data_IF_419469661296
#
_entry.id   IF_419469661296
#
_cell.length_a   1.000
_cell.length_b   1.000
_cell.length_c   1.000
_cell.angle_alpha   90.00
_cell.angle_beta   90.00
_cell.angle_gamma   90.00
#
_symmetry.space_group_name_H-M   'P 1'
#
loop_
_entity.id
_entity.type
_entity.pdbx_description
1 polymer ?
#
# COMPACT_ATOMS: atom_id res chain seq x y z
N UNK A 1 -21.13 40.74 12.38
CA UNK A 1 -21.68 39.32 12.97
C UNK A 1 -21.64 38.22 12.30
N UNK A 2 -20.26 37.61 12.17
CA UNK A 2 -19.68 36.70 11.78
C UNK A 2 -19.25 35.30 12.56
N UNK A 3 -20.40 34.36 12.61
CA UNK A 3 -20.06 33.27 13.73
C UNK A 3 -18.93 32.71 12.83
N UNK A 4 -17.59 32.53 13.25
CA UNK A 4 -16.91 31.30 13.98
C UNK A 4 -17.52 30.41 13.62
N UNK A 5 -17.62 29.03 12.53
CA UNK A 5 -17.87 27.49 13.21
C UNK A 5 -16.86 26.79 13.22
N UNK A 6 -15.81 26.76 14.29
CA UNK A 6 -14.47 26.30 14.63
C UNK A 6 -15.44 24.22 14.60
N UNK A 7 -15.32 23.66 13.87
CA UNK A 7 -15.45 22.09 13.90
C UNK A 7 -14.70 21.52 14.65
N UNK A 8 -14.97 21.20 15.66
CA UNK A 8 -13.64 20.50 16.25
C UNK A 8 -14.21 18.75 16.25
N UNK A 9 -13.15 18.09 15.02
CA UNK A 9 -13.20 16.66 14.83
C UNK A 9 -12.56 15.71 15.73
N UNK A 10 -13.88 15.66 16.79
CA UNK A 10 -13.57 14.54 17.76
C UNK A 10 -13.56 13.59 17.33
N UNK A 11 -12.49 13.03 16.68
CA UNK A 11 -12.03 11.46 16.00
C UNK A 11 -11.85 10.32 17.22
N UNK A 12 -12.26 9.12 16.90
CA UNK A 12 -12.73 8.02 17.47
C UNK A 12 -11.33 7.31 17.51
N UNK A 13 -11.04 6.74 18.68
CA UNK A 13 -9.68 6.15 18.65
C UNK A 13 -9.06 4.77 18.10
N UNK A 14 -8.63 5.90 16.74
CA UNK A 14 -7.52 4.66 15.65
C UNK A 14 -6.50 4.79 16.33
N UNK A 15 -5.44 3.53 16.25
CA UNK A 15 -4.35 3.73 16.48
C UNK A 15 -3.31 3.51 15.16
N UNK A 16 -2.68 4.76 14.76
CA UNK A 16 -1.75 4.70 13.76
C UNK A 16 -0.36 3.77 14.77
N UNK A 17 0.02 2.88 13.98
CA UNK A 17 1.04 2.11 14.34
C UNK A 17 2.94 2.70 13.84
N UNK A 18 3.23 3.21 14.87
CA UNK A 18 4.42 4.30 14.36
C UNK A 18 5.54 3.64 13.45
N UNK A 19 5.92 4.15 12.68
CA UNK A 19 6.80 4.18 11.62
C UNK A 19 8.16 3.58 11.62
N UNK A 20 8.87 2.94 11.46
CA UNK A 20 10.38 1.92 11.44
C UNK A 20 11.71 2.76 11.02
N UNK A 21 12.42 3.00 11.14
CA UNK A 21 13.91 3.26 10.44
C UNK A 21 14.25 1.96 9.85
N UNK A 22 14.65 2.37 8.76
CA UNK A 22 15.03 1.40 8.00
C UNK A 22 16.93 0.90 8.57
N UNK A 23 17.02 -0.66 8.53
CA UNK A 23 18.31 -1.26 9.36
C UNK A 23 19.38 -0.92 7.96
N UNK A 24 20.40 -0.60 8.84
CA UNK A 24 21.60 -0.30 8.57
C UNK A 24 22.85 -1.77 8.56
N UNK A 25 23.02 -2.53 6.93
CA UNK A 25 24.08 -3.28 7.11
C UNK A 25 24.04 -4.62 6.60
N UNK A 26 23.90 -5.03 5.33
CA UNK A 26 24.24 -6.36 4.69
C UNK A 26 23.36 -6.44 3.34
N UNK A 27 24.54 -6.95 2.39
CA UNK A 27 24.13 -6.64 0.67
C UNK A 27 22.59 -6.09 0.41
N UNK A 28 22.92 -4.73 0.14
CA UNK A 28 21.15 -3.99 -0.07
C UNK A 28 19.95 -5.33 -0.80
N UNK A 29 19.22 -5.71 0.05
CA UNK A 29 18.17 -6.10 -0.70
C UNK A 29 17.13 -4.80 -1.37
N UNK A 30 16.88 -5.47 -2.27
CA UNK A 30 16.12 -4.17 -3.57
C UNK A 30 14.91 -3.84 -2.43
N UNK A 31 14.07 -2.81 -2.88
CA UNK A 31 13.57 -1.82 -2.14
C UNK A 31 11.65 -2.98 -1.97
N UNK A 32 11.76 -3.49 -3.15
CA UNK A 32 10.72 -4.45 -3.41
C UNK A 32 10.64 -5.70 -2.81
N UNK A 33 11.98 -6.02 -1.97
CA UNK A 33 12.32 -7.59 -1.24
C UNK A 33 11.78 -6.81 0.51
N UNK A 34 12.29 -6.02 0.66
CA UNK A 34 12.15 -5.21 1.79
C UNK A 34 10.29 -5.12 2.32
N UNK A 35 9.74 -4.56 1.07
CA UNK A 35 8.01 -3.58 1.10
C UNK A 35 7.66 -5.44 1.09
N UNK A 36 7.91 -6.62 0.30
CA UNK A 36 7.73 -7.89 0.14
C UNK A 36 7.27 -8.45 1.87
N UNK A 37 8.27 -8.49 2.51
CA UNK A 37 9.26 -9.06 3.97
C UNK A 37 8.01 -8.69 4.66
N UNK A 38 7.81 -7.00 4.73
CA UNK A 38 6.49 -6.28 5.80
C UNK A 38 5.15 -6.60 5.39
N UNK A 39 5.04 -6.49 4.08
CA UNK A 39 3.54 -6.99 3.68
C UNK A 39 3.27 -8.21 4.06
N UNK A 40 4.45 -9.16 3.75
CA UNK A 40 3.75 -10.75 4.10
C UNK A 40 4.16 -10.62 5.97
N UNK A 41 4.93 -10.05 6.47
CA UNK A 41 4.98 -9.60 8.19
C UNK A 41 3.60 -9.21 8.77
N UNK A 42 3.31 -8.54 7.69
CA UNK A 42 1.59 -7.90 8.34
C UNK A 42 0.23 -8.62 7.67
N UNK A 43 0.55 -9.68 6.62
CA UNK A 43 -0.83 -10.26 6.52
C UNK A 43 -0.69 -11.66 7.62
N UNK A 44 0.42 -12.14 7.91
CA UNK A 44 0.68 -13.30 8.82
C UNK A 44 0.10 -12.71 10.24
N UNK A 45 -0.47 -11.73 10.26
CA UNK A 45 -1.20 -11.69 11.67
C UNK A 45 -2.40 -11.75 12.05
N UNK A 46 -2.79 -11.83 10.49
CA UNK A 46 -3.98 -12.33 10.28
C UNK A 46 -4.53 -13.72 10.10
N UNK A 47 -6.19 -13.57 11.48
CA UNK A 47 -6.39 -14.93 11.38
C UNK A 47 -6.56 -16.33 10.05
N UNK A 48 -6.84 -15.35 8.62
CA UNK A 48 -7.46 -16.13 7.54
C UNK A 48 -5.98 -17.55 7.49
N UNK A 49 -6.73 -18.28 6.94
CA UNK A 49 -5.91 -19.89 6.52
C UNK A 49 -5.34 -19.62 4.94
N UNK A 50 -5.85 -19.09 4.05
CA UNK A 50 -5.26 -18.42 2.98
C UNK A 50 -5.30 -17.43 2.25
N UNK A 51 -4.70 -17.75 1.63
CA UNK A 51 -4.82 -15.72 1.07
C UNK A 51 -4.31 -15.80 -0.61
N UNK A 52 -5.32 -14.80 -1.30
CA UNK A 52 -5.49 -14.29 -2.55
C UNK A 52 -5.06 -13.10 -2.70
N UNK A 53 -3.81 -12.97 -3.05
CA UNK A 53 -2.92 -11.83 -3.80
C UNK A 53 -3.21 -11.21 -5.07
N UNK A 54 -3.70 -9.77 -5.13
CA UNK A 54 -4.20 -9.21 -6.45
C UNK A 54 -3.43 -8.22 -6.75
N UNK A 55 -2.58 -8.44 -8.02
CA UNK A 55 -2.00 -6.98 -8.05
C UNK A 55 -2.84 -6.39 -9.56
N UNK A 56 -3.67 -4.78 -9.27
CA UNK A 56 -4.02 -4.30 -10.55
C UNK A 56 -3.58 -4.02 -11.60
N UNK A 57 -2.09 -3.46 -11.20
CA UNK A 57 -1.21 -2.82 -12.36
C UNK A 57 0.35 -3.89 -12.18
N UNK A 58 0.04 -5.14 -12.71
CA UNK A 58 1.62 -5.71 -12.75
C UNK A 58 2.62 -5.39 -12.83
N UNK A 59 2.74 -4.44 -14.40
CA UNK A 59 4.05 -3.54 -15.06
C UNK A 59 4.69 -5.01 -15.25
N UNK A 60 6.07 -4.93 -14.66
CA UNK A 60 6.84 -5.81 -14.88
C UNK A 60 6.98 -7.30 -13.91
N UNK A 61 6.03 -7.01 -13.60
CA UNK A 61 5.95 -8.26 -12.13
C UNK A 61 6.84 -8.62 -11.05
N UNK A 62 7.83 -7.36 -11.33
CA UNK A 62 9.16 -7.99 -10.02
C UNK A 62 8.27 -7.45 -8.30
N UNK A 63 7.50 -6.64 -8.10
CA UNK A 63 7.15 -6.70 -6.75
C UNK A 63 6.13 -8.04 -6.49
N UNK A 64 5.33 -8.42 -7.22
CA UNK A 64 4.62 -9.90 -7.44
C UNK A 64 5.65 -10.93 -6.97
N UNK A 65 6.92 -10.93 -7.71
CA UNK A 65 7.95 -12.15 -7.22
C UNK A 65 8.20 -12.00 -6.48
N UNK A 66 8.63 -10.87 -5.22
CA UNK A 66 8.96 -10.59 -3.89
C UNK A 66 8.18 -11.18 -3.13
N UNK A 67 6.70 -10.55 -3.10
CA UNK A 67 5.71 -11.24 -2.40
C UNK A 67 5.48 -12.44 -2.56
N UNK A 68 5.42 -13.26 -3.56
CA UNK A 68 5.31 -14.80 -3.89
C UNK A 68 6.32 -15.46 -3.05
N UNK A 69 7.82 -14.80 -2.98
CA UNK A 69 8.37 -15.31 -2.61
C UNK A 69 8.44 -15.38 -0.76
N UNK A 70 7.92 -14.37 -0.21
CA UNK A 70 7.12 -14.13 0.87
C UNK A 70 5.91 -14.49 1.52
N UNK A 71 5.30 -15.30 0.70
CA UNK A 71 3.82 -15.72 0.50
C UNK A 71 3.75 -17.08 0.34
N UNK A 72 4.69 -17.70 0.21
CA UNK A 72 4.33 -19.41 0.07
C UNK A 72 2.54 -19.59 -0.23
N UNK A 73 2.28 -20.07 -0.85
CA UNK A 73 1.38 -20.96 -1.24
C UNK A 73 -0.17 -19.76 -1.39
N UNK A 74 0.14 -18.62 -1.57
CA UNK A 74 -1.17 -17.41 -1.92
C UNK A 74 -1.27 -18.10 -3.31
N UNK A 75 -2.04 -18.09 -3.52
CA UNK A 75 -3.07 -18.08 -5.22
C UNK A 75 -2.83 -16.45 -5.42
N UNK A 76 -2.77 -16.12 -6.51
CA UNK A 76 -2.15 -15.07 -7.15
C UNK A 76 -2.90 -15.10 -8.86
N UNK A 77 -3.56 -13.70 -9.03
CA UNK A 77 -3.88 -13.11 -9.89
C UNK A 77 -3.32 -11.76 -10.21
N UNK A 78 -3.08 -11.07 -11.54
CA UNK A 78 -2.37 -9.96 -11.76
C UNK A 78 -2.93 -9.87 -13.09
N UNK A 79 -3.19 -8.75 -13.55
CA UNK A 79 -3.71 -7.47 -14.24
C UNK A 79 -2.62 -6.92 -14.93
N UNK A 80 -2.32 -6.84 -16.42
CA UNK A 80 -1.88 -5.56 -17.31
C UNK A 80 -2.88 -5.46 -18.11
N UNK A 81 -3.24 -4.10 -18.82
CA UNK A 81 -3.85 -4.04 -19.77
C UNK A 81 -3.30 -3.47 -20.95
N UNK A 82 -1.77 -2.84 -21.03
CA UNK A 82 -1.18 -2.46 -21.71
C UNK A 82 -0.53 -4.13 -22.35
N UNK A 83 -0.89 -4.47 -24.25
CA UNK A 83 -0.60 -5.53 -24.50
C UNK A 83 0.88 -6.14 -24.88
N UNK A 84 1.78 -5.28 -24.70
CA UNK A 84 2.96 -5.29 -25.16
C UNK A 84 3.79 -5.51 -23.69
N UNK A 85 3.69 -4.63 -22.44
CA UNK A 85 3.83 -5.00 -21.34
C UNK A 85 3.38 -6.62 -20.84
N UNK A 86 2.26 -6.88 -21.37
CA UNK A 86 1.70 -8.00 -20.61
C UNK A 86 2.64 -9.16 -21.61
N UNK A 87 2.83 -8.83 -22.52
CA UNK A 87 3.74 -9.77 -23.11
C UNK A 87 5.02 -10.02 -22.77
N UNK A 88 5.96 -8.78 -22.43
CA UNK A 88 7.09 -8.86 -21.93
C UNK A 88 7.36 -9.53 -20.44
N UNK A 89 6.10 -9.29 -19.69
CA UNK A 89 5.82 -9.16 -18.66
C UNK A 89 5.54 -11.17 -18.02
N UNK A 90 4.90 -11.98 -19.03
CA UNK A 90 4.34 -13.02 -19.05
C UNK A 90 5.48 -13.79 -19.61
N UNK A 91 6.68 -13.65 -20.43
CA UNK A 91 7.78 -14.21 -20.88
C UNK A 91 8.52 -13.89 -19.68
N UNK A 92 8.74 -13.13 -18.61
CA UNK A 92 9.61 -12.89 -17.96
C UNK A 92 9.50 -13.74 -16.52
N UNK A 93 8.27 -13.44 -16.56
CA UNK A 93 7.13 -13.90 -15.30
C UNK A 93 7.17 -16.01 -15.45
N UNK A 94 7.18 -16.04 -16.68
CA UNK A 94 7.23 -17.20 -17.06
C UNK A 94 8.39 -18.67 -16.70
N UNK A 95 9.45 -17.91 -16.46
CA UNK A 95 10.79 -18.03 -16.00
C UNK A 95 10.99 -18.69 -14.81
N UNK A 96 10.20 -17.76 -14.20
CA UNK A 96 9.68 -17.97 -12.46
C UNK A 96 9.79 -19.00 -11.94
N UNK A 97 8.43 -19.83 -12.72
CA UNK A 97 8.11 -20.88 -12.09
C UNK A 97 6.94 -20.48 -10.55
N UNK A 98 6.24 -19.38 -10.65
CA UNK A 98 5.41 -18.78 -9.77
C UNK A 98 3.82 -19.04 -9.73
N UNK A 99 3.13 -19.22 -8.79
CA UNK A 99 1.61 -19.61 -9.01
C UNK A 99 0.41 -18.15 -9.26
N UNK A 100 1.17 -17.82 -10.34
CA UNK A 100 0.54 -16.41 -10.73
C UNK A 100 0.15 -16.87 -12.10
N UNK A 101 -1.58 -16.16 -11.97
CA UNK A 101 -2.34 -16.21 -13.24
C UNK A 101 -1.81 -14.61 -14.02
N UNK A 102 -1.64 -14.79 -14.72
CA UNK A 102 -1.41 -13.03 -15.72
C UNK A 102 -2.74 -12.86 -16.29
N UNK A 103 -3.31 -11.93 -16.54
CA UNK A 103 -4.43 -11.51 -17.68
C UNK A 103 -4.36 -10.46 -18.50
N UNK A 104 -4.22 -10.12 -19.86
CA UNK A 104 -4.23 -8.98 -20.40
C UNK A 104 -5.70 -8.68 -20.51
N UNK A 105 -5.88 -7.14 -19.27
CA UNK A 105 -7.31 -6.52 -19.34
C UNK A 105 -6.83 -5.92 -18.29
N UNK A 106 -7.90 -4.85 -18.21
CA UNK A 106 -8.53 -3.56 -17.53
C UNK A 106 -8.64 -4.46 -16.29
N UNK A 107 -7.95 -4.14 -14.79
CA UNK A 107 -8.30 -4.49 -13.56
C UNK A 107 -9.54 -4.94 -12.92
N UNK A 108 -10.15 -3.72 -13.48
CA UNK A 108 -12.20 -3.84 -13.10
C UNK A 108 -13.11 -4.99 -13.66
N UNK A 109 -12.49 -5.04 -15.23
CA UNK A 109 -13.05 -5.86 -15.60
C UNK A 109 -12.33 -7.17 -15.32
N UNK A 110 -10.97 -7.36 -15.00
CA UNK A 110 -10.66 -8.78 -14.43
C UNK A 110 -11.21 -9.31 -12.97
N UNK A 111 -11.60 -8.32 -12.68
CA UNK A 111 -11.73 -8.70 -11.34
C UNK A 111 -13.42 -9.27 -11.13
N UNK A 112 -14.02 -9.03 -11.85
CA UNK A 112 -15.51 -9.74 -12.32
C UNK A 112 -15.18 -11.11 -12.17
N UNK A 113 -14.17 -11.53 -12.82
CA UNK A 113 -14.09 -13.52 -12.32
C UNK A 113 -12.93 -13.73 -11.36
N UNK A 114 -12.32 -12.56 -10.90
CA UNK A 114 -11.81 -13.21 -9.58
C UNK A 114 -12.92 -13.47 -8.49
N UNK A 115 -12.63 -14.92 -7.77
CA UNK A 115 -13.23 -15.17 -6.26
C UNK A 115 -12.59 -15.27 -5.14
N UNK A 116 -13.04 -14.53 -3.92
CA UNK A 116 -12.60 -15.34 -2.69
C UNK A 116 -12.95 -16.45 -2.20
N UNK A 117 -12.13 -17.56 -1.66
CA UNK A 117 -13.03 -18.31 -0.86
C UNK A 117 -13.00 -17.52 0.55
N UNK A 118 -14.61 -18.06 1.03
CA UNK A 118 -14.58 -17.50 2.77
C UNK A 118 -13.21 -17.98 3.07
N UNK A 119 -13.02 -16.65 4.15
CA UNK A 119 -12.18 -16.62 5.19
C UNK A 119 -10.85 -16.83 4.47
N UNK A 120 -10.46 -16.23 2.96
CA UNK A 120 -9.36 -15.80 2.33
C UNK A 120 -9.44 -14.24 2.50
N UNK A 121 -8.09 -14.32 3.35
CA UNK A 121 -7.84 -12.81 2.99
C UNK A 121 -7.27 -12.20 1.80
N UNK A 122 -7.61 -11.24 0.96
CA UNK A 122 -7.25 -10.81 -0.06
C UNK A 122 -6.60 -9.92 -0.04
N UNK A 123 -5.46 -10.11 -0.37
CA UNK A 123 -4.11 -8.73 -0.52
C UNK A 123 -3.82 -8.23 -1.67
N UNK A 124 -4.32 -6.56 -1.70
CA UNK A 124 -4.17 -6.17 -2.60
C UNK A 124 -2.79 -5.52 -2.93
N UNK A 125 -1.85 -5.82 -4.01
CA UNK A 125 -0.65 -4.39 -3.87
C UNK A 125 -0.75 -3.69 -4.74
N UNK A 126 -1.04 -2.40 -4.76
CA UNK A 126 -1.74 -1.58 -5.73
C UNK A 126 -0.46 -0.37 -5.89
N UNK A 127 -0.03 -0.41 -6.96
CA UNK A 127 0.65 0.62 -7.60
C UNK A 127 0.18 0.68 -9.21
N UNK A 128 -0.76 1.68 -8.85
CA UNK A 128 -0.78 2.63 -10.13
C UNK A 128 0.31 3.66 -10.84
N UNK A 129 0.29 3.44 -12.20
CA UNK A 129 0.89 4.60 -12.35
C UNK A 129 0.33 6.15 -12.00
N UNK A 130 1.48 6.59 -11.36
CA UNK A 130 1.55 8.04 -11.10
C UNK A 130 1.34 8.98 -12.09
N UNK A 131 2.08 8.97 -13.05
CA UNK A 131 2.02 9.84 -13.92
C UNK A 131 1.62 11.49 -13.23
N UNK A 132 0.66 12.64 -13.41
CA UNK A 132 0.38 13.47 -13.29
C UNK A 132 0.58 13.90 -11.71
N UNK A 133 0.23 12.81 -10.77
CA UNK A 133 -0.57 12.50 -9.28
C UNK A 133 0.92 13.75 -8.44
N UNK A 134 2.26 12.87 -8.80
CA UNK A 134 3.55 12.91 -8.14
C UNK A 134 3.97 14.32 -8.75
N UNK A 135 3.75 15.46 -7.73
CA UNK A 135 4.42 17.27 -7.77
C UNK A 135 5.23 17.06 -7.77
N UNK A 136 6.59 17.86 -7.58
CA UNK A 136 7.78 17.83 -6.96
C UNK A 136 7.48 19.13 -6.08
N UNK A 137 6.37 19.26 -5.59
CA UNK A 137 5.77 20.47 -4.56
C UNK A 137 5.09 20.39 -3.44
N UNK A 138 3.77 19.30 -3.97
CA UNK A 138 3.02 19.21 -2.92
C UNK A 138 3.49 17.45 -2.68
N UNK A 139 4.05 16.71 -3.84
CA UNK A 139 4.21 15.50 -3.26
C UNK A 139 3.14 14.48 -4.11
N UNK A 140 2.88 13.35 -3.73
CA UNK A 140 2.50 12.42 -4.47
C UNK A 140 0.45 12.50 -4.05
N UNK A 141 0.06 13.12 -4.85
CA UNK A 141 -1.89 13.23 -4.27
C UNK A 141 -2.66 12.20 -5.05
N UNK A 142 -3.02 11.02 -4.12
CA UNK A 142 -3.70 9.78 -4.24
C UNK A 142 -4.92 9.65 -4.54
N UNK A 143 -5.31 10.68 -4.69
CA UNK A 143 -6.88 11.10 -5.54
C UNK A 143 -6.54 11.67 -7.40
N UNK A 144 -5.27 11.65 -7.49
CA UNK A 144 -4.84 12.27 -8.66
C UNK A 144 -4.03 10.90 -9.81
N UNK A 145 -3.96 9.87 -9.04
CA UNK A 145 -3.62 8.50 -9.48
C UNK A 145 -4.55 8.42 -10.67
N UNK A 146 -3.99 7.57 -11.46
CA UNK A 146 -4.91 7.34 -12.83
C UNK A 146 -4.93 5.39 -12.99
N UNK A 147 -6.04 5.10 -12.35
CA UNK A 147 -7.04 5.55 -11.65
C UNK A 147 -6.92 6.07 -9.95
N UNK A 148 -7.59 6.66 -9.36
CA UNK A 148 -7.75 6.85 -7.98
C UNK A 148 -7.76 5.94 -6.99
N UNK A 149 -6.54 5.79 -6.26
CA UNK A 149 -6.25 4.86 -5.06
C UNK A 149 -8.01 4.47 -4.45
N UNK A 150 -8.00 5.29 -4.16
CA UNK A 150 -9.36 5.76 -3.74
C UNK A 150 -10.84 4.70 -4.00
N UNK A 151 -10.86 5.15 -5.68
CA UNK A 151 -12.01 4.35 -6.12
C UNK A 151 -11.15 2.57 -6.59
N UNK A 152 -9.81 2.63 -6.33
CA UNK A 152 -9.46 1.40 -6.39
C UNK A 152 -9.72 0.10 -5.28
N UNK A 153 -9.24 1.16 -4.17
CA UNK A 153 -9.96 0.32 -2.74
C UNK A 153 -11.69 0.31 -2.75
N UNK A 154 -12.37 1.09 -3.33
CA UNK A 154 -13.96 0.96 -3.21
C UNK A 154 -14.63 -0.24 -4.59
N UNK A 155 -13.65 -0.71 -5.22
CA UNK A 155 -13.86 -1.45 -5.92
C UNK A 155 -13.78 -2.88 -5.75
N UNK A 156 -12.47 -3.17 -4.65
CA UNK A 156 -12.27 -4.52 -4.12
C UNK A 156 -13.16 -4.27 -2.60
N UNK A 157 -13.20 -3.14 -1.97
CA UNK A 157 -14.28 -3.25 -1.42
C UNK A 157 -15.66 -4.56 -1.03
N UNK A 158 -16.10 -3.47 -2.58
CA UNK A 158 -17.32 -3.71 -3.64
C UNK A 158 -17.17 -5.73 -3.49
N UNK A 159 -16.17 -5.79 -4.38
CA UNK A 159 -15.95 -7.29 -4.83
C UNK A 159 -15.89 -8.46 -3.96
N UNK A 160 -15.28 -8.25 -3.06
CA UNK A 160 -14.89 -8.96 -1.97
C UNK A 160 -15.39 -8.47 -0.73
N UNK A 161 -16.81 -8.40 -1.04
CA UNK A 161 -17.38 -8.16 0.46
C UNK A 161 -17.54 -9.22 1.25
N UNK A 162 -17.12 -9.05 2.74
CA UNK A 162 -17.47 -10.23 3.95
C UNK A 162 -15.47 -11.01 3.89
N UNK A 163 -14.98 -10.80 3.05
CA UNK A 163 -13.36 -11.21 3.38
C UNK A 163 -12.44 -10.34 4.15
N UNK A 164 -11.66 -10.60 4.76
CA UNK A 164 -10.74 -9.74 5.00
C UNK A 164 -9.56 -9.10 4.06
N UNK A 165 -9.63 -7.90 4.12
CA UNK A 165 -8.33 -7.19 2.96
C UNK A 165 -7.00 -6.10 3.54
N UNK A 166 -6.04 -6.83 3.05
CA UNK A 166 -5.04 -5.72 3.11
C UNK A 166 -4.59 -5.82 1.98
N UNK A 167 -4.54 -4.13 1.86
CA UNK A 167 -3.42 -3.23 0.88
C UNK A 167 -2.36 -2.93 1.06
N UNK A 168 -1.82 -3.31 0.23
CA UNK A 168 -0.06 -2.43 0.12
C UNK A 168 0.15 -2.09 -0.90
N UNK A 169 -0.24 -0.14 -0.54
CA UNK A 169 0.04 0.24 -2.32
C UNK A 169 0.99 1.42 -1.52
N UNK A 170 1.42 1.17 -3.03
CA UNK A 170 2.80 1.70 -3.15
C UNK A 170 3.05 3.60 -3.35
N UNK A 171 3.81 3.77 -2.19
CA UNK A 171 3.68 5.53 -2.49
C UNK A 171 4.91 6.35 -2.26
N UNK A 172 4.97 7.38 -2.24
CA UNK A 172 6.28 8.44 -2.41
C UNK A 172 6.29 8.95 -0.97
N UNK A 173 7.63 9.41 -0.48
CA UNK A 173 8.25 9.79 0.90
C UNK A 173 7.35 11.51 1.45
N UNK A 174 6.93 12.21 -0.03
CA UNK A 174 5.86 13.43 0.33
C UNK A 174 4.72 12.87 -0.86
N UNK A 175 3.55 12.99 0.29
CA UNK A 175 2.39 12.62 -0.15
C UNK A 175 1.52 13.59 0.20
N UNK A 176 -0.11 14.49 -0.41
CA UNK A 176 0.05 15.20 -0.44
C UNK A 176 -1.00 15.03 0.92
N UNK A 177 -1.28 15.76 2.33
CA UNK A 177 -2.19 15.26 3.40
C UNK A 177 -3.31 15.41 3.18
N UNK A 178 -4.07 15.51 2.56
CA UNK A 178 -5.68 15.50 2.22
C UNK A 178 -5.80 14.58 2.04
N UNK A 179 -5.00 13.85 0.40
CA UNK A 179 -5.13 12.66 -0.09
C UNK A 179 -5.02 10.92 0.31
N UNK A 180 -4.24 11.36 1.44
CA UNK A 180 -3.36 10.55 2.13
C UNK A 180 -4.56 10.23 3.29
N UNK A 181 -5.35 11.38 4.23
CA UNK A 181 -5.83 11.49 4.90
C UNK A 181 -7.08 11.31 4.57
N UNK A 182 -8.02 11.09 3.28
CA UNK A 182 -9.10 10.67 2.63
C UNK A 182 -8.97 9.15 2.37
N UNK A 183 -7.65 8.85 2.22
CA UNK A 183 -7.49 7.08 1.82
C UNK A 183 -7.35 6.20 3.04
N UNK A 184 -6.02 7.28 3.97
CA UNK A 184 -6.36 6.05 5.41
C UNK A 184 -7.85 6.34 5.83
N UNK A 185 -8.43 7.13 6.18
CA UNK A 185 -10.17 7.16 6.79
C UNK A 185 -10.91 5.89 6.08
N UNK A 186 -10.74 5.16 4.97
CA UNK A 186 -11.28 4.11 4.80
C UNK A 186 -10.37 2.60 4.91
N UNK A 187 -9.62 2.93 5.97
CA UNK A 187 -8.84 1.57 6.63
C UNK A 187 -9.16 0.93 8.11
N UNK A 188 -9.73 0.19 8.75
CA UNK A 188 -9.14 -0.25 10.41
C UNK A 188 -8.21 0.47 10.74
N UNK A 189 -7.16 0.03 10.64
CA UNK A 189 -6.22 0.50 10.51
C UNK A 189 -4.86 0.48 9.59
N UNK A 190 -3.66 1.49 9.40
CA UNK A 190 -2.94 1.24 8.51
C UNK A 190 -1.17 1.45 9.39
N UNK A 191 -0.52 1.34 8.59
CA UNK A 191 0.81 1.27 8.85
C UNK A 191 2.04 2.17 7.61
N UNK A 192 2.60 2.76 7.53
CA UNK A 192 3.13 3.71 6.83
C UNK A 192 4.77 3.56 6.68
N UNK A 193 5.24 3.00 6.02
CA UNK A 193 7.01 2.94 5.48
C UNK A 193 7.50 3.46 4.31
N UNK A 194 8.47 4.41 4.87
CA UNK A 194 9.11 5.08 3.64
C UNK A 194 10.62 4.46 3.56
N UNK A 195 11.48 4.13 2.41
CA UNK A 195 12.42 3.14 2.78
C UNK A 195 13.58 4.38 1.77
N UNK A 196 14.30 4.58 2.73
CA UNK A 196 15.61 5.61 2.51
C UNK A 196 16.59 4.67 1.81
N UNK A 197 16.25 4.26 0.36
CA UNK A 197 16.68 3.32 -0.43
C UNK A 197 17.76 4.24 -1.67
N UNK A 198 16.76 5.96 -1.95
CA UNK A 198 17.03 6.79 -2.72
C UNK A 198 17.39 8.05 -2.06
N UNK A 199 17.68 8.83 -2.98
CA UNK A 199 17.92 10.51 -2.34
C UNK A 199 16.79 10.76 -1.66
N UNK A 200 17.27 11.68 -0.77
CA UNK A 200 15.88 12.96 0.00
C UNK A 200 15.46 13.73 -1.14
N UNK A 201 13.70 13.17 -1.43
CA UNK A 201 12.67 14.09 -1.43
C UNK A 201 12.50 12.82 -3.03
N UNK A 202 12.80 11.27 -3.34
CA UNK A 202 13.26 10.34 -4.05
C UNK A 202 12.75 8.98 -3.40
N UNK A 203 12.35 9.05 -2.66
CA UNK A 203 11.86 7.32 -1.69
C UNK A 203 10.78 7.22 -2.02
N UNK A 204 10.82 6.01 -2.20
CA UNK A 204 9.04 5.14 -2.28
C UNK A 204 8.96 4.47 -0.78
N UNK A 205 7.95 4.66 -0.71
CA UNK A 205 7.24 4.42 0.12
C UNK A 205 5.71 2.70 0.25
N UNK A 206 5.79 2.11 1.07
CA UNK A 206 4.61 1.50 1.51
C UNK A 206 3.40 2.02 2.44
N UNK A 207 2.20 2.07 1.71
CA UNK A 207 1.22 2.43 2.80
C UNK A 207 0.03 1.00 2.44
N UNK A 208 0.54 0.32 3.86
CA UNK A 208 -0.63 -1.15 4.71
C UNK A 208 -1.85 -0.77 4.69
N UNK A 209 -3.00 -0.85 4.29
CA UNK A 209 -4.19 -0.66 5.40
C UNK A 209 -4.78 -2.54 5.19
N UNK A 210 -5.58 -2.51 6.70
CA UNK A 210 -6.54 -3.30 6.82
C UNK A 210 -8.17 -2.86 7.03
N UNK A 211 -8.88 -3.91 6.60
CA UNK A 211 -10.42 -3.67 6.09
C UNK A 211 -10.47 -5.13 6.80
N UNK A 212 -12.24 -4.89 8.10
CA UNK A 212 -12.31 -6.45 8.27
C UNK A 212 -11.88 -6.55 9.46
N UNK A 213 -10.75 -6.10 9.93
CA UNK A 213 -9.59 -6.60 11.18
C UNK A 213 -8.59 -5.86 11.21
N UNK A 214 -8.11 -5.85 12.73
CA UNK A 214 -6.89 -4.52 12.87
C UNK A 214 -5.83 -5.67 13.38
N UNK A 215 -4.93 -5.17 13.29
CA UNK A 215 -3.59 -6.20 13.44
C UNK A 215 -3.33 -5.88 14.69
N UNK A 216 -3.16 -7.46 15.28
CA UNK A 216 -2.59 -6.93 17.18
C UNK A 216 -1.20 -6.87 16.75
N UNK A 217 -0.80 -5.17 17.24
CA UNK A 217 -0.07 -4.57 18.58
C UNK A 217 1.54 -5.46 17.52
N UNK A 218 2.43 -5.24 17.12
CA UNK A 218 3.77 -5.91 16.69
C UNK A 218 4.41 -5.72 18.29
N UNK A 219 4.27 -7.38 18.67
CA UNK A 219 5.44 -7.13 20.30
C UNK A 219 6.66 -6.73 19.91
N UNK A 220 7.59 -5.21 19.90
CA UNK A 220 8.22 -4.93 19.11
C UNK A 220 9.37 -5.76 20.84
N UNK A 221 10.34 -6.65 20.33
CA UNK A 221 11.30 -7.15 21.08
C UNK A 221 12.35 -6.15 21.49
N UNK A 222 12.32 -5.75 22.90
CA UNK A 222 12.94 -4.26 23.91
C UNK A 222 14.32 -4.15 23.41
N UNK A 223 15.16 -4.82 22.57
CA UNK A 223 16.28 -4.95 21.94
C UNK A 223 16.49 -3.67 20.32
N UNK A 224 15.42 -3.22 20.09
CA UNK A 224 15.33 -2.61 19.09
C UNK A 224 15.03 -1.47 19.17
N UNK A 225 15.01 -0.86 20.36
CA UNK A 225 15.20 0.68 20.99
C UNK A 225 16.01 1.34 20.42
N UNK A 226 16.98 1.94 19.38
CA UNK A 226 17.59 3.02 18.48
C UNK A 226 17.34 3.93 17.77
N UNK A 227 17.03 5.11 18.31
CA UNK A 227 16.49 6.36 17.43
C UNK A 227 15.16 5.84 16.93
N UNK A 228 13.82 6.15 17.66
CA UNK A 228 13.00 6.89 17.32
C UNK A 228 12.97 8.09 17.49
N UNK A 229 13.56 9.17 16.60
CA UNK A 229 12.93 10.63 16.33
C UNK A 229 11.40 10.17 16.14
N UNK A 230 10.27 10.86 17.08
CA UNK A 230 9.46 11.14 16.90
C UNK A 230 9.14 12.15 16.15
N UNK A 231 9.09 12.26 14.55
CA UNK A 231 9.10 13.30 13.78
C UNK A 231 7.50 13.22 14.07
N UNK A 232 7.19 13.83 14.96
CA UNK A 232 6.08 14.98 14.66
C UNK A 232 5.85 15.84 13.68
N UNK A 233 5.23 15.56 12.68
CA UNK A 233 4.60 16.47 11.49
C UNK A 233 4.14 17.11 12.24
N UNK A 234 4.64 18.56 12.75
CA UNK A 234 4.36 19.88 13.29
C UNK A 234 3.83 20.38 12.12
N UNK A 235 2.59 20.37 11.24
CA UNK A 235 2.06 21.18 10.67
C UNK A 235 2.08 22.34 11.14
N UNK A 236 3.45 23.17 10.87
CA UNK A 236 2.93 25.20 10.49
C UNK A 236 2.02 25.22 9.43
N UNK A 237 0.79 25.80 10.05
CA UNK A 237 -0.11 26.63 9.34
C UNK A 237 0.64 27.79 9.06
N UNK A 238 1.60 28.38 7.96
CA UNK A 238 2.01 29.17 7.51
C UNK A 238 0.73 30.10 7.66
N UNK A 239 0.34 30.82 8.36
CA UNK A 239 0.27 32.20 8.51
C UNK A 239 0.77 33.20 7.80
N UNK A 240 0.59 34.07 6.82
CA UNK A 240 0.68 35.08 5.78
C UNK A 240 0.75 36.43 7.15
N UNK A 241 2.35 36.56 6.86
CA UNK A 241 2.57 38.06 8.15
C UNK A 241 1.75 38.59 7.09
N UNK A 242 0.90 39.60 7.17
CA UNK A 242 0.06 40.72 6.81
C UNK A 242 1.05 42.24 6.99
N UNK A 243 1.07 43.64 6.48
CA UNK A 243 1.97 44.45 6.53
C UNK A 243 2.34 44.94 8.00
#
# INVERSE_FOLDING_TARGET
MDGDATLALVGSGRTSILAHPAPKGGGCPSHLSESGLDVAALASRCISVSQLVIDPFAGSGNTLYWLLRTLPDARTVAFENDPLVYELSSRNLALLDLPLRLECTDFSAGLEHVRAAPDELVLAFVAPPWGHALDSRVGLDLARTEPPIVDIVESFVSDFEGNQMLFAIQVHERMEPKSLAGLVSRFDAYELMVYGLHHAGQNDGILMGSLGWTPRARRTPASRLSHLMCARLAWKTGSPLGP
#
